data_IF_521044559416
#
_entry.id   IF_521044559416
#
_cell.length_a   1.000
_cell.length_b   1.000
_cell.length_c   1.000
_cell.angle_alpha   90.00
_cell.angle_beta   90.00
_cell.angle_gamma   90.00
#
_symmetry.space_group_name_H-M   'P 1'
#
loop_
_entity.id
_entity.type
_entity.pdbx_description
1 polymer ?
#
# COMPACT_ATOMS: atom_id res chain seq x y z
N UNK A 1 -0.24 10.57 -15.89
CA UNK A 1 0.76 9.79 -16.83
C UNK A 1 0.21 8.02 -16.81
N UNK A 2 0.42 7.26 -17.95
CA UNK A 2 0.17 6.15 -17.39
C UNK A 2 1.28 5.93 -16.08
N UNK A 3 0.75 5.01 -14.98
CA UNK A 3 1.40 4.17 -14.02
C UNK A 3 2.25 3.04 -13.91
N UNK A 4 3.18 3.06 -13.88
CA UNK A 4 3.67 1.79 -14.00
C UNK A 4 4.46 0.81 -12.73
N UNK A 5 5.01 -0.07 -12.77
CA UNK A 5 5.32 -0.71 -11.63
C UNK A 5 7.27 -0.52 -11.99
N UNK A 6 7.79 -0.14 -11.09
CA UNK A 6 9.27 0.52 -11.08
C UNK A 6 9.94 -0.05 -9.81
N UNK A 7 10.52 -1.09 -9.89
CA UNK A 7 11.77 -1.42 -8.90
C UNK A 7 12.43 -0.60 -8.41
N UNK A 8 12.71 -0.54 -7.30
CA UNK A 8 13.37 0.50 -6.53
C UNK A 8 14.43 0.08 -5.50
N UNK A 9 15.77 0.19 -5.58
CA UNK A 9 16.77 -0.11 -4.65
C UNK A 9 16.54 1.08 -3.87
N UNK A 10 16.70 0.83 -2.29
CA UNK A 10 17.12 1.66 -1.52
C UNK A 10 17.93 1.23 -0.32
N UNK A 11 18.95 1.99 -0.31
CA UNK A 11 20.03 1.73 0.41
C UNK A 11 19.79 2.11 2.40
N UNK A 12 19.72 0.82 3.12
CA UNK A 12 19.24 1.33 4.80
C UNK A 12 20.93 1.22 5.73
N UNK A 13 20.71 1.87 6.53
CA UNK A 13 21.87 1.73 7.26
C UNK A 13 21.42 1.60 9.19
N UNK A 14 21.44 0.49 9.64
CA UNK A 14 20.99 0.09 11.10
C UNK A 14 22.10 1.20 11.83
N UNK A 15 21.51 1.36 12.79
CA UNK A 15 22.13 2.06 13.97
C UNK A 15 23.38 0.96 14.67
N UNK A 16 23.11 0.12 14.69
CA UNK A 16 23.62 -1.32 15.10
C UNK A 16 25.06 -1.95 14.06
N UNK A 17 24.81 -1.37 12.48
CA UNK A 17 25.74 -2.00 11.64
C UNK A 17 26.23 -1.09 11.35
N UNK A 18 27.66 -0.73 10.78
CA UNK A 18 28.48 -0.02 9.71
C UNK A 18 28.05 -0.69 8.00
N UNK A 19 27.44 -1.88 7.58
CA UNK A 19 27.46 -2.34 6.30
C UNK A 19 26.09 -1.58 6.05
N UNK A 20 25.93 -0.83 5.13
CA UNK A 20 24.33 -0.63 4.40
C UNK A 20 23.96 -2.09 3.90
N UNK A 21 22.57 -2.48 3.98
CA UNK A 21 22.08 -3.23 3.30
C UNK A 21 21.16 -3.03 2.47
N UNK A 22 20.64 -3.18 1.14
CA UNK A 22 19.80 -3.03 0.38
C UNK A 22 18.57 -3.70 0.37
N UNK A 23 17.67 -2.77 0.47
CA UNK A 23 16.05 -3.22 0.57
C UNK A 23 15.77 -2.69 -1.40
N UNK A 24 15.12 -3.72 -1.68
CA UNK A 24 14.41 -3.99 -2.82
C UNK A 24 13.21 -3.80 -2.75
N UNK A 25 12.53 -2.93 -3.46
CA UNK A 25 10.77 -2.99 -3.79
C UNK A 25 10.16 -2.67 -5.11
N UNK A 26 9.21 -3.11 -4.89
CA UNK A 26 8.52 -2.56 -6.06
C UNK A 26 7.45 -1.60 -5.59
N UNK A 27 7.53 -0.48 -6.70
CA UNK A 27 6.35 0.90 -6.61
C UNK A 27 5.49 1.17 -7.81
N UNK A 28 4.29 2.04 -7.51
CA UNK A 28 3.82 2.13 -8.19
C UNK A 28 4.00 3.71 -9.05
N UNK A 29 4.46 4.26 -9.36
CA UNK A 29 4.51 5.47 -9.97
C UNK A 29 4.53 5.80 -11.00
N UNK A 30 4.17 7.06 -11.64
CA UNK A 30 4.28 7.72 -13.01
C UNK A 30 5.55 8.43 -13.41
N UNK A 31 6.33 8.77 -12.56
CA UNK A 31 7.97 9.01 -12.76
C UNK A 31 9.27 7.96 -11.83
N UNK A 32 10.84 8.00 -12.55
CA UNK A 32 11.91 7.44 -11.62
C UNK A 32 11.10 8.08 -10.10
N UNK A 33 11.60 10.03 -9.87
CA UNK A 33 11.37 10.44 -9.12
C UNK A 33 10.48 9.96 -7.89
N UNK A 34 8.81 10.48 -8.32
CA UNK A 34 7.87 9.57 -7.50
C UNK A 34 8.19 8.30 -7.10
N UNK A 35 8.93 7.14 -7.66
CA UNK A 35 8.87 5.59 -7.63
C UNK A 35 9.96 5.97 -6.65
N UNK A 36 11.42 6.69 -6.11
CA UNK A 36 12.53 6.96 -5.54
C UNK A 36 11.90 7.05 -4.21
N UNK A 37 10.82 8.29 -4.24
CA UNK A 37 9.98 8.96 -2.93
C UNK A 37 9.14 8.25 -2.09
N UNK A 38 8.05 7.74 -3.33
CA UNK A 38 7.77 6.36 -2.75
C UNK A 38 8.45 5.21 -1.97
N UNK A 39 9.27 5.11 -2.58
CA UNK A 39 10.17 3.87 -2.54
C UNK A 39 10.85 4.16 -0.75
N UNK A 40 11.01 5.32 -0.54
CA UNK A 40 11.79 5.87 0.91
C UNK A 40 10.78 5.85 1.76
N UNK A 41 9.31 6.51 1.90
CA UNK A 41 8.37 6.16 2.44
C UNK A 41 8.12 5.11 3.15
N UNK A 42 7.76 4.04 2.31
CA UNK A 42 7.44 2.76 2.48
C UNK A 42 8.68 1.69 3.23
N UNK A 43 9.75 2.15 2.73
CA UNK A 43 11.21 1.36 3.20
C UNK A 43 10.98 2.14 5.11
N UNK A 44 11.13 3.51 4.93
CA UNK A 44 11.30 3.78 6.15
C UNK A 44 9.73 3.37 6.99
N UNK A 45 9.21 3.60 6.61
CA UNK A 45 7.63 2.86 7.36
C UNK A 45 8.00 1.36 7.62
N UNK A 46 8.44 0.23 6.96
CA UNK A 46 8.83 -1.02 6.97
C UNK A 46 9.77 -1.06 8.00
N UNK A 47 11.17 -0.11 7.91
CA UNK A 47 12.12 0.07 9.28
C UNK A 47 11.01 0.14 10.27
N UNK A 48 10.11 0.88 10.85
CA UNK A 48 9.55 1.14 11.98
C UNK A 48 8.68 0.01 12.05
N UNK A 49 8.15 -0.74 11.68
CA UNK A 49 7.41 -1.56 12.02
C UNK A 49 7.81 -3.20 12.22
N UNK A 50 8.97 -3.35 10.91
CA UNK A 50 9.55 -4.77 10.94
C UNK A 50 10.28 -4.67 12.16
N UNK A 51 10.61 -4.19 12.68
CA UNK A 51 12.48 -4.49 13.31
C UNK A 51 11.92 -3.77 15.44
N UNK A 52 12.19 -4.09 16.04
CA UNK A 52 12.48 -4.06 17.47
C UNK A 52 13.39 -3.16 17.83
N UNK A 53 14.39 -3.09 17.41
CA UNK A 53 15.84 -2.80 17.20
C UNK A 53 16.09 -1.44 16.46
N UNK A 54 15.48 -0.20 17.08
CA UNK A 54 16.05 1.08 16.42
C UNK A 54 15.84 1.42 14.66
N UNK A 55 15.16 2.13 14.42
CA UNK A 55 15.21 2.26 13.07
C UNK A 55 16.47 2.64 12.26
N UNK A 56 17.00 2.12 11.48
CA UNK A 56 17.93 2.65 10.15
C UNK A 56 17.75 3.89 9.49
N UNK A 57 18.57 4.86 8.91
CA UNK A 57 18.07 5.11 8.17
C UNK A 57 18.05 5.20 6.53
N UNK A 58 17.00 5.23 6.33
CA UNK A 58 16.99 5.02 4.86
C UNK A 58 17.85 6.38 3.91
N UNK A 59 18.69 5.74 3.04
CA UNK A 59 19.33 6.48 2.32
C UNK A 59 18.12 7.24 0.99
N UNK A 60 19.13 7.61 0.09
CA UNK A 60 18.61 7.95 -1.64
C UNK A 60 18.42 6.36 -2.45
N UNK A 61 17.47 6.54 -2.82
CA UNK A 61 17.07 5.03 -3.25
C UNK A 61 17.53 5.20 -5.01
N UNK A 62 17.26 4.34 -5.91
CA UNK A 62 17.54 4.17 -7.27
C UNK A 62 16.13 3.57 -8.09
N UNK A 63 15.57 4.46 -8.63
CA UNK A 63 14.87 3.80 -9.47
C UNK A 63 15.90 2.57 -10.64
N UNK A 64 15.11 1.59 -10.91
CA UNK A 64 15.34 0.49 -12.55
C UNK A 64 14.47 0.97 -13.21
N UNK A 65 14.56 0.08 -14.09
CA UNK A 65 13.69 0.39 -15.49
C UNK A 65 12.65 -0.30 -14.95
N UNK A 66 11.51 0.51 -15.25
CA UNK A 66 10.30 0.06 -15.67
C UNK A 66 9.68 -1.31 -16.24
N UNK A 67 9.05 -2.61 -15.37
CA UNK A 67 8.58 -3.35 -15.66
C UNK A 67 7.17 -3.63 -16.16
N UNK A 68 6.43 -2.49 -16.04
CA UNK A 68 5.12 -2.86 -16.82
C UNK A 68 3.91 -1.85 -16.44
N UNK A 69 2.74 -1.28 -17.23
CA UNK A 69 1.49 -0.72 -16.55
C UNK A 69 1.17 -1.18 -15.81
N UNK A 70 0.76 -0.72 -14.66
CA UNK A 70 -0.54 -0.64 -13.71
C UNK A 70 -1.67 -0.18 -13.91
N UNK A 71 -2.67 -0.36 -14.60
CA UNK A 71 -3.95 -0.36 -15.32
C UNK A 71 -5.31 0.04 -14.11
N UNK A 72 -4.88 -0.10 -12.83
CA UNK A 72 -5.76 -0.20 -11.84
C UNK A 72 -5.46 0.37 -10.58
N UNK A 73 -6.01 -0.30 -9.23
CA UNK A 73 -5.77 0.20 -8.34
C UNK A 73 -4.38 -0.84 -7.59
N UNK A 74 -4.08 -0.30 -6.78
CA UNK A 74 -2.77 -1.29 -5.86
C UNK A 74 -3.02 -1.38 -4.57
N UNK A 75 -2.20 -2.20 -3.77
CA UNK A 75 -2.32 -1.89 -2.40
C UNK A 75 -1.09 -2.56 -2.07
N UNK A 76 -0.39 -1.64 -0.88
CA UNK A 76 0.85 -1.87 -0.63
C UNK A 76 0.46 -2.60 1.05
N UNK A 77 1.31 -3.92 1.03
CA UNK A 77 0.99 -4.73 1.91
C UNK A 77 2.55 -4.85 2.63
N UNK A 78 2.24 -4.64 4.25
CA UNK A 78 3.54 -4.16 4.96
C UNK A 78 4.02 -5.78 6.16
N UNK A 79 4.49 -6.33 5.91
CA UNK A 79 4.95 -7.55 6.38
C UNK A 79 6.52 -7.81 7.21
N UNK A 80 6.42 -8.20 7.84
CA UNK A 80 8.41 -7.92 8.71
C UNK A 80 9.01 -8.68 7.80
N UNK A 81 8.75 -10.05 7.11
CA UNK A 81 9.48 -10.48 6.01
C UNK A 81 9.80 -9.13 4.63
N UNK A 82 9.05 -8.13 4.43
CA UNK A 82 9.09 -7.34 3.56
C UNK A 82 7.81 -6.86 2.95
N UNK A 83 8.10 -5.65 1.72
CA UNK A 83 6.38 -5.08 1.35
C UNK A 83 6.47 -5.53 0.19
N UNK A 84 4.98 -5.98 -0.19
CA UNK A 84 4.87 -6.60 -1.40
C UNK A 84 3.20 -5.45 -1.64
N UNK A 85 3.75 -5.28 -3.44
CA UNK A 85 2.73 -4.54 -3.67
C UNK A 85 1.73 -5.57 -4.47
N UNK A 86 0.10 -5.58 -4.69
CA UNK A 86 -0.84 -6.27 -4.82
C UNK A 86 -1.62 -5.35 -5.60
N UNK A 87 -1.31 -5.84 -7.22
CA UNK A 87 -2.48 -5.24 -8.55
C UNK A 87 -3.67 -5.38 -8.21
N UNK A 88 -4.86 -4.83 -8.32
CA UNK A 88 -5.91 -4.78 -8.34
C UNK A 88 -6.99 -3.84 -9.90
N UNK A 89 -7.62 -4.31 -10.03
CA UNK A 89 -8.45 -3.79 -10.99
C UNK A 89 -8.81 -2.23 -11.08
N UNK A 90 -9.46 -1.67 -12.30
CA UNK A 90 -9.41 -0.10 -12.06
C UNK A 90 -11.30 0.20 -11.58
N UNK A 91 -11.91 -1.68 -11.60
CA UNK A 91 -13.32 -1.71 -11.36
C UNK A 91 -13.57 -2.65 -10.50
N UNK A 92 -14.33 -2.58 -8.97
CA UNK A 92 -14.63 -3.51 -8.39
C UNK A 92 -16.09 -3.90 -8.10
N UNK A 93 -16.42 -4.50 -9.14
CA UNK A 93 -17.91 -4.84 -9.89
C UNK A 93 -17.54 -6.60 -8.88
N UNK A 94 -19.16 -7.15 -9.46
CA UNK A 94 -18.42 -8.52 -8.48
C UNK A 94 -17.83 -9.43 -8.87
N UNK A 95 -17.53 -9.37 -10.14
CA UNK A 95 -16.49 -10.41 -10.00
C UNK A 95 -14.64 -10.78 -9.58
N UNK A 96 -14.89 -8.79 -9.99
CA UNK A 96 -13.41 -7.95 -9.49
C UNK A 96 -13.74 -7.75 -7.68
N UNK A 97 -14.92 -7.84 -7.19
CA UNK A 97 -15.02 -7.51 -5.82
C UNK A 97 -14.85 -9.02 -4.96
N UNK A 98 -14.87 -10.37 -5.46
CA UNK A 98 -15.07 -11.50 -5.30
C UNK A 98 -13.81 -11.81 -5.41
N UNK A 99 -12.75 -11.38 -5.69
CA UNK A 99 -11.28 -12.06 -6.14
C UNK A 99 -10.87 -11.32 -5.13
N UNK A 100 -10.98 -9.60 -5.12
CA UNK A 100 -10.48 -8.76 -4.20
C UNK A 100 -10.85 -9.52 -2.56
N UNK A 101 -11.65 -10.13 -2.30
CA UNK A 101 -11.81 -10.31 -1.09
C UNK A 101 -11.31 -11.61 -0.86
N UNK A 102 -11.32 -12.61 -1.86
CA UNK A 102 -10.22 -13.52 -2.15
C UNK A 102 -8.76 -13.53 -1.44
N UNK A 103 -8.13 -12.41 -2.18
CA UNK A 103 -6.64 -11.46 -2.35
C UNK A 103 -6.48 -11.64 -0.53
N UNK A 104 -7.37 -10.78 -0.11
CA UNK A 104 -7.31 -10.23 1.08
C UNK A 104 -7.81 -11.54 2.04
N UNK A 105 -8.09 -12.09 2.01
CA UNK A 105 -8.59 -13.45 2.58
C UNK A 105 -7.31 -14.27 2.62
N UNK A 106 -6.37 -14.27 1.79
CA UNK A 106 -5.35 -15.18 2.17
C UNK A 106 -4.27 -14.46 2.70
N UNK A 107 -4.09 -13.02 3.18
CA UNK A 107 -3.56 -12.39 4.28
C UNK A 107 -3.44 -12.84 5.57
N UNK A 108 -2.62 -13.34 5.89
CA UNK A 108 -2.37 -13.57 7.71
C UNK A 108 -1.81 -12.63 8.27
N UNK A 109 -3.24 -12.37 9.32
CA UNK A 109 -3.35 -10.57 9.81
C UNK A 109 -2.07 -10.72 10.62
N UNK A 110 -2.00 -11.95 11.65
CA UNK A 110 -0.82 -11.93 12.74
C UNK A 110 0.74 -11.98 11.81
N UNK A 111 0.96 -11.36 10.30
CA UNK A 111 1.86 -11.67 9.89
C UNK A 111 2.32 -10.63 9.18
N UNK A 112 1.16 -9.63 8.78
CA UNK A 112 0.75 -7.96 8.36
C UNK A 112 1.09 -7.11 9.67
N UNK A 113 1.31 -6.21 9.23
CA UNK A 113 1.20 -4.43 10.29
C UNK A 113 0.22 -3.91 9.69
N UNK A 114 0.14 -3.68 8.51
CA UNK A 114 -1.07 -2.87 8.01
C UNK A 114 -1.43 -3.35 6.41
N UNK A 115 -2.55 -2.94 5.51
CA UNK A 115 -2.88 -2.56 4.16
C UNK A 115 -2.87 -0.96 3.75
N UNK A 116 -2.28 -0.20 2.61
CA UNK A 116 -2.35 0.89 2.19
C UNK A 116 -2.69 0.93 0.69
N UNK A 117 -3.91 0.78 0.27
CA UNK A 117 -5.14 0.84 -0.83
C UNK A 117 -4.75 2.02 -1.48
N UNK A 118 -4.18 2.44 -2.77
CA UNK A 118 -4.39 3.35 -3.22
C UNK A 118 -5.29 3.43 -4.60
N UNK A 119 -6.26 4.11 -4.20
CA UNK A 119 -7.60 4.05 -5.08
C UNK A 119 -7.92 5.22 -6.03
N UNK A 120 -6.44 5.59 -6.61
CA UNK A 120 -6.15 6.65 -7.69
C UNK A 120 -6.91 6.13 -9.37
N UNK A 121 -6.61 5.26 -9.05
CA UNK A 121 -7.07 4.22 -10.35
C UNK A 121 -8.67 3.80 -10.44
N UNK A 122 -9.07 3.71 -9.47
CA UNK A 122 -10.40 2.67 -9.18
C UNK A 122 -11.89 3.93 -9.47
N UNK A 123 -12.31 3.20 -11.17
CA UNK A 123 -13.31 4.00 -11.50
C UNK A 123 -14.71 3.51 -10.84
N UNK A 124 -15.07 2.49 -10.59
CA UNK A 124 -15.94 1.85 -9.96
C UNK A 124 -15.89 0.64 -9.07
N UNK A 125 -16.69 0.93 -8.04
CA UNK A 125 -17.52 -0.31 -7.05
C UNK A 125 -18.54 -0.80 -7.17
N UNK A 126 -18.97 -1.33 -6.59
CA UNK A 126 -20.43 -2.00 -6.45
C UNK A 126 -20.87 -2.84 -5.02
N UNK A 127 -21.70 -2.86 -4.68
CA UNK A 127 -22.34 -3.56 -2.82
C UNK A 127 -20.80 -4.83 -3.05
N UNK A 128 -20.10 -5.46 -3.54
CA UNK A 128 -19.91 -6.57 -3.70
C UNK A 128 -18.75 -6.29 -3.58
N UNK A 129 -17.59 -5.48 -4.17
CA UNK A 129 -16.57 -4.83 -4.09
C UNK A 129 -16.28 -4.05 -2.87
N UNK A 130 -17.36 -3.22 -2.41
CA UNK A 130 -17.49 -2.67 -1.19
C UNK A 130 -17.41 -3.89 0.25
N UNK A 131 -18.16 -4.86 0.07
CA UNK A 131 -18.21 -6.11 0.67
C UNK A 131 -16.78 -6.47 1.06
N UNK A 132 -16.37 -6.95 0.09
CA UNK A 132 -14.93 -7.50 -0.31
C UNK A 132 -13.92 -6.53 0.77
N UNK A 133 -13.45 -5.05 0.65
CA UNK A 133 -13.14 -4.21 1.17
C UNK A 133 -13.72 -4.37 2.87
N UNK A 134 -14.95 -4.32 2.70
CA UNK A 134 -15.63 -3.94 4.36
C UNK A 134 -14.93 -5.33 5.49
N UNK A 135 -15.33 -6.70 4.69
CA UNK A 135 -15.18 -7.46 5.17
C UNK A 135 -13.76 -8.18 6.25
N UNK A 136 -12.52 -7.20 5.36
CA UNK A 136 -11.32 -7.04 5.79
C UNK A 136 -10.37 -5.84 6.57
N UNK A 137 -11.25 -4.77 6.71
CA UNK A 137 -11.25 -2.97 6.70
C UNK A 137 -10.04 -3.57 8.16
N UNK A 138 -10.73 -4.03 9.47
CA UNK A 138 -10.22 -4.09 10.48
C UNK A 138 -9.13 -4.91 10.78
N UNK A 139 -9.64 -6.06 10.13
CA UNK A 139 -8.41 -7.55 10.65
C UNK A 139 -7.07 -7.08 9.91
N UNK A 140 -6.79 -6.69 8.64
CA UNK A 140 -5.79 -6.49 7.89
C UNK A 140 -5.04 -4.59 8.25
N UNK A 141 -6.34 -3.86 8.67
CA UNK A 141 -5.92 -2.68 8.95
C UNK A 141 -5.39 -2.02 7.33
N UNK A 142 -6.82 -2.09 6.69
CA UNK A 142 -6.63 -1.13 5.13
C UNK A 142 -6.97 0.14 5.44
N UNK A 143 -6.00 0.96 5.27
CA UNK A 143 -6.14 2.39 5.20
C UNK A 143 -6.61 2.60 3.04
N UNK A 144 -7.38 3.59 3.10
CA UNK A 144 -7.40 3.80 1.86
C UNK A 144 -6.72 5.77 1.48
N UNK A 145 -6.04 5.90 0.20
CA UNK A 145 -5.30 7.12 -0.18
C UNK A 145 -6.19 7.14 -1.50
N UNK A 146 -6.28 8.22 -1.97
CA UNK A 146 -6.18 9.29 -3.54
C UNK A 146 -8.05 8.70 -4.06
N UNK A 147 -8.54 8.75 -2.82
CA UNK A 147 -10.38 7.79 -3.40
C UNK A 147 -11.02 8.90 -3.96
N UNK A 148 -11.22 8.35 -5.29
CA UNK A 148 -11.84 9.21 -6.01
C UNK A 148 -12.89 9.70 -5.88
N UNK A 149 -13.52 11.81 -6.10
CA UNK A 149 -14.59 11.91 -5.42
C UNK A 149 -15.84 11.05 -5.92
N UNK A 150 -16.15 10.26 -6.70
CA UNK A 150 -17.40 9.57 -7.04
C UNK A 150 -17.23 8.30 -6.57
N UNK A 151 -16.18 7.59 -6.12
CA UNK A 151 -15.72 6.57 -4.76
C UNK A 151 -16.11 7.14 -3.58
N UNK A 152 -15.62 8.00 -3.23
CA UNK A 152 -15.77 8.76 -2.00
C UNK A 152 -17.54 8.78 -1.64
N UNK A 153 -18.42 9.15 -2.95
CA UNK A 153 -19.78 9.61 -2.44
C UNK A 153 -20.33 7.72 -2.66
N UNK A 154 -19.75 7.26 -3.19
CA UNK A 154 -20.39 5.96 -2.79
C UNK A 154 -20.02 5.51 -1.27
N UNK A 155 -19.09 5.22 -0.51
CA UNK A 155 -19.18 5.23 -0.03
C UNK A 155 -19.96 6.09 1.43
N UNK A 156 -19.99 7.45 1.27
CA UNK A 156 -21.22 8.06 2.20
C UNK A 156 -22.25 7.60 2.42
N UNK A 157 -22.52 7.43 1.03
CA UNK A 157 -24.25 6.78 0.96
C UNK A 157 -24.56 5.76 1.26
N UNK A 158 -23.44 4.38 1.46
CA UNK A 158 -23.68 3.83 2.18
C UNK A 158 -22.79 3.56 3.84
N UNK A 159 -22.84 4.73 4.31
CA UNK A 159 -22.79 4.94 5.79
C UNK A 159 -21.09 4.06 6.15
N UNK A 160 -20.64 4.28 4.94
CA UNK A 160 -18.87 3.11 5.42
C UNK A 160 -18.03 4.38 5.93
N UNK A 161 -17.76 5.43 5.78
CA UNK A 161 -16.85 6.66 6.13
C UNK A 161 -16.78 7.02 7.25
N UNK A 162 -17.72 6.45 8.07
CA UNK A 162 -17.32 6.12 10.13
C UNK A 162 -16.77 4.91 10.26
N UNK A 163 -16.38 3.82 9.10
CA UNK A 163 -15.87 2.77 9.61
C UNK A 163 -13.95 2.60 8.61
N UNK A 164 -14.15 3.85 7.15
CA UNK A 164 -12.85 3.58 6.51
C UNK A 164 -11.83 4.46 6.66
N UNK A 165 -10.38 3.72 6.78
CA UNK A 165 -9.57 4.73 7.04
C UNK A 165 -9.25 5.80 6.09
N UNK A 166 -9.41 6.83 5.75
CA UNK A 166 -9.38 7.43 4.42
C UNK A 166 -8.30 8.49 5.07
N UNK A 167 -7.70 8.46 4.19
CA UNK A 167 -6.18 9.14 4.17
C UNK A 167 -6.09 9.90 2.54
N UNK A 168 -5.36 11.29 2.75
CA UNK A 168 -5.14 12.45 1.61
C UNK A 168 -4.18 11.76 0.77
N UNK A 169 -2.62 11.57 1.60
CA UNK A 169 -1.54 11.41 1.06
C UNK A 169 -0.95 9.65 1.44
N UNK A 170 -0.13 8.93 1.29
CA UNK A 170 0.35 7.85 1.65
C UNK A 170 1.58 8.25 2.95
N UNK A 171 1.82 9.13 3.10
CA UNK A 171 2.52 9.39 4.27
C UNK A 171 1.59 9.45 5.77
N UNK A 172 0.39 9.78 5.15
CA UNK A 172 -0.75 10.25 6.34
C UNK A 172 -0.92 8.77 6.50
N UNK A 173 -1.44 8.16 5.74
CA UNK A 173 -1.33 6.24 6.07
C UNK A 173 -0.60 5.77 6.71
N UNK A 174 0.50 5.67 6.47
CA UNK A 174 1.99 5.01 6.93
C UNK A 174 1.69 5.60 8.54
N UNK A 175 1.69 7.07 8.67
CA UNK A 175 1.80 7.65 9.88
C UNK A 175 0.24 6.73 10.91
N UNK A 176 -0.61 6.52 10.08
CA UNK A 176 -1.83 5.91 11.13
C UNK A 176 -1.79 4.73 11.44
N UNK A 177 -0.58 3.70 10.79
CA UNK A 177 -0.63 2.37 10.94
C UNK A 177 0.73 2.20 12.23
N UNK A 178 0.01 1.63 13.30
CA UNK A 178 0.66 1.54 14.67
C UNK A 178 2.15 0.69 14.56
N UNK A 179 3.34 0.70 15.51
CA UNK A 179 4.42 0.34 15.79
C UNK A 179 3.43 -1.03 16.18
N UNK A 180 4.39 -2.43 15.64
CA UNK A 180 4.12 -3.66 16.19
C UNK A 180 4.51 -3.62 17.63
N UNK A 181 3.54 -3.72 18.82
CA UNK A 181 4.18 -3.34 20.21
C UNK A 181 4.47 -5.48 20.35
#
# INVERSE_FOLDING_TARGET
MPRSLVPVVVPVRYADSPVAEEVRLEVVAETANEAIETAQLLVEHWLRVSRSERPGAAGFGQALADIGDVPGAHAYVFAPQGLEVLQLPSRFDSENGERLGEAFAALDEHAIAGVVLDCSALTYINTVGLTGIAAHLKRLRIHLISVPPAIARVFDIVGMTTFLNVHVTLREALEAIPDRS
#
